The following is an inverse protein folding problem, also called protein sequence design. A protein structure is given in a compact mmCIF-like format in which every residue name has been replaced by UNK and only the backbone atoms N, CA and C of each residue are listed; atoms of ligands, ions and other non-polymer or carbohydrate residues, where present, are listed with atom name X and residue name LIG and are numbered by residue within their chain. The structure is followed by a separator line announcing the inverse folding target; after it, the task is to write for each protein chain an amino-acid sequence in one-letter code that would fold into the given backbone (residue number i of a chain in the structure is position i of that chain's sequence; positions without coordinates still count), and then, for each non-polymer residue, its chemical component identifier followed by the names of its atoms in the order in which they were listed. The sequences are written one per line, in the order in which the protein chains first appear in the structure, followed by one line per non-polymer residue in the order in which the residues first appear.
data_IF_928048457833
#
_entry.id   IF_928048457833
#
_cell.length_a   1.000
_cell.length_b   1.000
_cell.length_c   1.000
_cell.angle_alpha   90.00
_cell.angle_beta   90.00
_cell.angle_gamma   90.00
#
_symmetry.space_group_name_H-M   'P 1'
#
loop_
_entity.id
_entity.type
_entity.pdbx_description
1 polymer ?
#
# COMPACT_ATOMS: atom_id res chain seq x y z
N UNK A 1 31.11 -2.67 -8.38
CA UNK A 1 31.01 -1.26 -7.46
C UNK A 1 30.41 -0.37 -7.79
N UNK A 2 30.23 -0.02 -8.93
CA UNK A 2 29.38 1.22 -9.88
C UNK A 2 27.77 0.92 -9.07
N UNK A 3 27.07 0.10 -8.70
CA UNK A 3 25.89 -0.34 -7.95
C UNK A 3 25.77 0.14 -6.40
N UNK A 4 26.81 -0.16 -5.58
CA UNK A 4 27.07 0.77 -4.48
C UNK A 4 27.55 1.83 -4.50
N UNK A 5 28.23 2.49 -5.13
CA UNK A 5 28.49 4.25 -5.73
C UNK A 5 27.33 4.71 -5.81
N UNK A 6 26.74 4.23 -6.91
CA UNK A 6 24.90 5.01 -7.45
C UNK A 6 24.53 5.23 -5.56
N UNK A 7 24.28 3.96 -4.44
CA UNK A 7 23.39 4.22 -3.36
C UNK A 7 24.04 5.59 -3.05
N UNK A 8 25.10 5.63 -2.76
CA UNK A 8 25.32 6.83 -2.20
C UNK A 8 25.89 8.22 -2.76
N UNK A 9 25.58 8.54 -3.90
CA UNK A 9 25.48 9.77 -4.67
C UNK A 9 24.00 10.15 -4.45
N UNK A 10 24.18 11.65 -4.39
CA UNK A 10 23.15 12.35 -4.32
C UNK A 10 22.89 13.02 -5.90
N UNK A 11 21.72 12.75 -6.89
CA UNK A 11 21.34 12.92 -8.00
C UNK A 11 21.18 14.78 -7.84
N UNK A 12 21.72 15.71 -8.92
CA UNK A 12 21.12 16.99 -8.96
C UNK A 12 19.64 17.10 -8.59
N UNK A 13 19.38 18.03 -7.79
CA UNK A 13 17.69 18.15 -7.50
C UNK A 13 17.10 18.21 -8.25
N UNK A 14 15.77 17.98 -8.71
CA UNK A 14 14.77 18.35 -10.06
C UNK A 14 13.26 18.57 -10.02
N UNK A 15 13.21 19.54 -9.07
CA UNK A 15 12.20 20.10 -8.94
C UNK A 15 11.52 18.86 -7.82
N UNK A 16 12.31 18.35 -7.12
CA UNK A 16 11.70 17.14 -6.21
C UNK A 16 10.89 18.14 -5.20
N UNK A 17 11.31 19.17 -4.75
CA UNK A 17 9.88 20.09 -3.70
C UNK A 17 8.36 20.02 -3.76
N UNK A 18 8.01 19.88 -5.42
CA UNK A 18 6.84 20.29 -5.63
C UNK A 18 5.89 18.74 -5.03
N UNK A 19 6.82 17.51 -6.33
CA UNK A 19 6.19 16.34 -5.86
C UNK A 19 6.03 16.04 -3.89
N UNK A 20 7.27 16.06 -3.44
CA UNK A 20 7.18 16.08 -2.43
C UNK A 20 5.89 16.75 -0.86
N UNK A 21 6.11 17.94 -1.76
CA UNK A 21 4.89 18.80 -0.90
C UNK A 21 3.27 18.56 -1.35
N UNK A 22 3.25 17.65 -2.24
CA UNK A 22 1.65 17.21 -2.92
C UNK A 22 1.54 15.84 -2.68
N UNK A 23 2.60 14.96 -2.10
CA UNK A 23 3.12 13.81 -1.02
C UNK A 23 2.82 13.86 0.48
N UNK A 24 3.78 14.88 0.78
CA UNK A 24 3.02 15.03 2.38
C UNK A 24 1.25 15.99 2.48
N UNK A 25 0.73 16.33 1.51
CA UNK A 25 -0.17 17.07 1.72
C UNK A 25 -1.14 15.77 1.71
N UNK A 26 -1.15 15.22 0.66
CA UNK A 26 -2.06 13.96 0.44
C UNK A 26 -1.95 12.81 1.37
N UNK A 27 -0.99 12.66 2.38
CA UNK A 27 -0.82 12.30 3.64
C UNK A 27 -1.01 13.01 4.74
N UNK A 28 -0.82 14.32 5.01
CA UNK A 28 -0.93 14.87 6.14
C UNK A 28 -2.63 15.23 6.54
N UNK A 29 -2.78 15.64 5.23
CA UNK A 29 -4.44 16.52 5.14
C UNK A 29 -5.56 15.49 6.19
N UNK A 30 -5.37 13.70 5.37
CA UNK A 30 -6.47 13.09 5.57
C UNK A 30 -6.06 12.69 7.33
N UNK A 31 -4.69 12.21 7.35
CA UNK A 31 -4.54 12.22 8.58
C UNK A 31 -4.87 12.99 10.16
N UNK A 32 -4.74 14.18 9.58
CA UNK A 32 -4.89 15.38 10.58
C UNK A 32 -6.29 15.23 10.66
N UNK A 33 -7.23 15.39 9.77
CA UNK A 33 -8.32 15.05 9.49
C UNK A 33 -9.01 14.26 10.58
N UNK A 34 -8.86 13.16 10.60
CA UNK A 34 -9.04 12.01 11.27
C UNK A 34 -8.58 12.52 12.46
N UNK A 35 -7.58 12.88 13.04
CA UNK A 35 -7.37 13.15 14.43
C UNK A 35 -8.30 14.52 15.04
N UNK A 36 -8.63 15.69 14.11
CA UNK A 36 -9.88 16.50 14.48
C UNK A 36 -11.06 15.31 14.90
N UNK A 37 -11.13 14.31 14.02
CA UNK A 37 -12.54 13.77 14.21
C UNK A 37 -12.84 12.80 14.96
N UNK A 38 -11.70 11.96 15.49
CA UNK A 38 -11.76 11.39 16.79
C UNK A 38 -11.84 9.90 16.23
N UNK A 39 -11.64 9.71 15.04
CA UNK A 39 -11.62 8.40 13.48
C UNK A 39 -10.21 8.01 13.64
N UNK A 40 -9.14 7.60 14.76
CA UNK A 40 -8.17 7.02 14.03
C UNK A 40 -8.09 5.89 13.71
N UNK A 41 -9.24 4.77 13.89
CA UNK A 41 -9.74 3.74 13.02
C UNK A 41 -9.88 3.61 11.98
N UNK A 42 -9.51 4.73 11.26
CA UNK A 42 -9.56 5.20 9.22
C UNK A 42 -8.43 5.60 8.99
N UNK A 43 -7.21 5.42 10.42
CA UNK A 43 -6.23 6.00 9.63
C UNK A 43 -5.33 4.77 8.81
N UNK A 44 -5.05 3.79 8.36
CA UNK A 44 -4.94 2.84 8.05
C UNK A 44 -5.21 2.72 6.73
N UNK A 45 -6.52 3.26 6.57
CA UNK A 45 -7.17 3.24 5.00
C UNK A 45 -7.00 4.42 4.30
N UNK A 46 -6.67 5.99 5.13
CA UNK A 46 -6.30 7.35 4.76
C UNK A 46 -5.13 7.24 4.33
N UNK A 47 -4.00 6.09 5.18
CA UNK A 47 -2.91 6.14 4.53
C UNK A 47 -2.32 5.71 3.19
N UNK A 48 -3.26 4.22 3.08
CA UNK A 48 -2.78 3.54 1.84
C UNK A 48 -3.70 4.08 0.93
N UNK A 49 -5.02 5.07 1.41
CA UNK A 49 -5.84 5.91 0.23
C UNK A 49 -4.36 6.93 -0.31
N UNK A 50 -3.53 7.68 0.51
CA UNK A 50 -2.74 8.22 -0.05
C UNK A 50 -1.91 8.36 -1.24
N UNK A 51 -1.37 6.50 -0.87
CA UNK A 51 -0.58 5.92 -2.37
C UNK A 51 -1.08 5.99 -3.65
N UNK A 52 -2.16 6.29 -3.52
CA UNK A 52 -3.37 6.71 -5.07
C UNK A 52 -2.35 7.93 -5.49
N UNK A 53 -2.44 9.04 -5.06
CA UNK A 53 -2.03 9.77 -5.23
C UNK A 53 -0.56 9.93 -5.12
N UNK A 54 0.12 9.83 -4.78
CA UNK A 54 1.45 9.51 -4.96
C UNK A 54 2.12 8.72 -6.08
N UNK A 55 1.49 7.78 -6.17
CA UNK A 55 1.88 6.88 -6.94
C UNK A 55 1.40 7.40 -9.07
N UNK A 56 2.09 6.98 -10.27
CA UNK A 56 1.43 7.17 -11.11
C UNK A 56 1.86 8.66 -11.82
N UNK A 57 2.54 9.27 -11.51
CA UNK A 57 2.96 10.96 -12.22
C UNK A 57 3.50 10.77 -13.61
N UNK A 58 2.62 11.51 -14.53
CA UNK A 58 3.16 11.47 -15.80
C UNK A 58 2.55 10.42 -16.67
N UNK A 59 1.68 9.84 -16.19
CA UNK A 59 0.79 8.77 -17.07
C UNK A 59 -0.59 9.12 -17.50
N UNK A 60 -0.83 8.79 -18.54
CA UNK A 60 -1.95 9.07 -18.75
C UNK A 60 -3.20 9.03 -18.61
N UNK A 61 -4.49 9.77 -18.26
CA UNK A 61 -5.28 9.70 -17.44
C UNK A 61 -5.90 8.47 -17.15
N UNK A 62 -6.10 7.63 -18.81
CA UNK A 62 -7.03 6.22 -18.82
C UNK A 62 -5.98 5.26 -18.20
N UNK A 63 -4.57 5.62 -18.40
CA UNK A 63 -3.74 4.25 -18.29
C UNK A 63 -3.80 4.21 -16.62
N UNK A 64 -3.83 5.52 -15.91
CA UNK A 64 -3.82 5.79 -14.56
C UNK A 64 -4.95 5.21 -13.86
N UNK A 65 -6.06 5.40 -14.42
CA UNK A 65 -7.38 4.79 -14.17
C UNK A 65 -7.45 3.17 -13.81
N UNK A 66 -7.31 2.48 -14.88
CA UNK A 66 -6.76 1.00 -15.26
C UNK A 66 -6.09 0.53 -14.17
N UNK A 67 -4.90 1.33 -14.14
CA UNK A 67 -3.81 1.07 -13.11
C UNK A 67 -4.25 0.70 -11.52
N UNK A 68 -4.89 2.45 -11.11
CA UNK A 68 -5.60 1.97 -10.03
C UNK A 68 -6.39 1.32 -9.68
N UNK A 69 -7.74 1.50 -10.45
CA UNK A 69 -8.51 0.01 -10.56
C UNK A 69 -8.16 -0.93 -10.32
N UNK A 70 -6.72 -1.82 -11.05
CA UNK A 70 -6.58 -3.27 -10.81
C UNK A 70 -6.02 -3.38 -9.64
N UNK A 71 -5.03 -2.20 -8.93
CA UNK A 71 -4.55 -2.06 -7.67
C UNK A 71 -5.51 -2.28 -6.49
N UNK A 72 -6.70 -1.33 -6.64
CA UNK A 72 -7.65 -1.53 -5.82
C UNK A 72 -8.35 -2.31 -5.65
N UNK A 73 -9.02 -3.27 -6.72
CA UNK A 73 -9.82 -4.33 -6.69
C UNK A 73 -8.78 -5.70 -6.26
N UNK A 74 -7.73 -5.24 -6.15
CA UNK A 74 -6.41 -6.57 -5.61
C UNK A 74 -6.98 -5.94 -4.16
N UNK A 75 -6.28 -5.28 -3.72
CA UNK A 75 -6.23 -4.84 -2.47
C UNK A 75 -7.37 -4.81 -1.80
N UNK A 76 -9.00 -4.42 -2.17
CA UNK A 76 -10.13 -5.03 -1.73
C UNK A 76 -10.64 -6.79 -1.37
N UNK A 77 -9.73 -7.45 -2.55
CA UNK A 77 -10.21 -8.88 -2.49
C UNK A 77 -9.01 -9.56 -1.33
N UNK A 78 -7.95 -9.18 -1.18
CA UNK A 78 -6.93 -9.47 -0.14
C UNK A 78 -7.55 -9.05 0.93
N UNK A 79 -8.03 -7.95 1.43
CA UNK A 79 -8.93 -7.26 2.72
C UNK A 79 -9.93 -8.22 3.31
N UNK A 80 -10.94 -8.65 1.69
CA UNK A 80 -11.69 -9.48 1.97
C UNK A 80 -11.47 -10.87 2.77
N UNK A 81 -10.42 -11.42 1.56
CA UNK A 81 -10.25 -12.53 1.82
C UNK A 81 -9.61 -12.99 3.32
N UNK A 82 -8.77 -11.58 3.74
CA UNK A 82 -8.14 -11.49 5.36
C UNK A 82 -9.24 -11.48 6.34
N UNK A 83 -10.56 -10.93 6.00
CA UNK A 83 -11.95 -10.68 6.83
C UNK A 83 -12.10 -12.12 6.93
N UNK A 84 -12.47 -12.71 5.71
CA UNK A 84 -13.38 -14.39 5.94
C UNK A 84 -12.29 -15.13 6.73
N UNK A 85 -10.83 -15.67 6.28
CA UNK A 85 -9.70 -16.06 7.10
C UNK A 85 -10.00 -15.91 8.16
N UNK A 86 -9.87 -14.41 8.90
CA UNK A 86 -10.04 -14.14 10.68
C UNK A 86 -11.49 -15.01 10.74
N UNK A 87 -12.32 -14.93 10.32
CA UNK A 87 -13.58 -15.50 11.14
C UNK A 87 -13.63 -17.10 10.58
N UNK A 88 -12.55 -17.50 9.74
CA UNK A 88 -13.11 -19.29 9.52
C UNK A 88 -11.71 -19.13 10.95
N UNK A 89 -10.98 -18.85 11.27
CA UNK A 89 -9.84 -18.99 12.11
C UNK A 89 -10.64 -19.05 13.55
N UNK A 90 -11.79 -18.33 13.95
CA UNK A 90 -12.48 -18.61 15.36
C UNK A 90 -13.17 -20.04 14.81
N UNK A 91 -13.98 -20.63 14.03
CA UNK A 91 -14.79 -21.79 13.62
C UNK A 91 -13.49 -22.98 13.57
N UNK A 92 -12.58 -22.66 13.46
CA UNK A 92 -11.34 -23.54 13.65
C UNK A 92 -10.29 -23.92 15.33
N UNK A 93 -11.02 -23.21 15.38
CA UNK A 93 -10.64 -23.41 17.25
C UNK A 93 -8.87 -22.91 17.24
N UNK A 94 -8.43 -21.58 16.64
CA UNK A 94 -7.41 -21.19 16.68
C UNK A 94 -7.28 -20.37 17.67
N UNK A 95 -6.11 -20.10 18.60
CA UNK A 95 -6.21 -18.81 19.57
C UNK A 95 -5.64 -17.69 18.46
N UNK A 96 -6.49 -16.59 19.13
CA UNK A 96 -6.10 -15.06 18.50
C UNK A 96 -4.90 -14.22 18.18
N UNK A 97 -3.96 -15.03 18.78
CA UNK A 97 -2.52 -14.85 18.55
C UNK A 97 -1.84 -15.99 17.35
N UNK A 98 -2.43 -16.93 17.11
CA UNK A 98 -2.17 -18.14 16.07
C UNK A 98 -2.99 -17.91 14.92
N UNK A 99 -3.89 -17.04 15.42
CA UNK A 99 -4.48 -16.73 13.77
C UNK A 99 -4.01 -15.25 13.19
N UNK A 100 -3.51 -14.31 13.98
CA UNK A 100 -2.67 -13.06 13.36
C UNK A 100 -1.46 -13.57 12.66
N UNK A 101 -0.64 -14.47 13.54
CA UNK A 101 1.02 -14.74 12.92
C UNK A 101 0.34 -15.81 11.28
N UNK A 102 -0.83 -16.62 11.56
CA UNK A 102 -0.87 -17.25 10.23
C UNK A 102 -1.62 -15.78 9.13
N UNK A 103 -2.13 -14.91 9.46
CA UNK A 103 -2.55 -13.84 8.76
C UNK A 103 -1.47 -13.08 8.34
N UNK A 104 -0.81 -12.78 9.30
CA UNK A 104 0.65 -12.15 8.26
C UNK A 104 1.68 -12.76 7.36
N UNK A 105 1.70 -14.62 8.21
CA UNK A 105 2.35 -15.50 6.71
C UNK A 105 1.71 -15.29 5.82
N UNK A 106 0.32 -15.25 5.72
CA UNK A 106 -0.72 -15.64 4.20
C UNK A 106 -0.45 -14.51 3.80
N UNK A 107 -1.12 -12.99 4.38
CA UNK A 107 -0.53 -11.79 3.46
C UNK A 107 1.39 -11.75 2.68
N UNK A 108 2.14 -12.08 3.87
CA UNK A 108 3.16 -12.24 3.25
C UNK A 108 4.00 -12.85 2.10
N UNK A 109 2.98 -13.60 2.05
CA UNK A 109 3.15 -14.98 0.99
C UNK A 109 2.63 -14.45 -0.32
N UNK A 110 0.73 -14.03 0.08
CA UNK A 110 0.45 -13.09 -1.23
C UNK A 110 1.31 -11.92 -1.88
N UNK A 111 1.77 -11.04 -1.14
CA UNK A 111 2.48 -9.93 -1.42
C UNK A 111 4.14 -10.64 -2.06
N UNK A 112 4.68 -11.25 -1.70
CA UNK A 112 5.48 -11.68 -2.46
C UNK A 112 5.24 -12.41 -3.78
N UNK A 113 4.25 -13.33 -4.03
CA UNK A 113 3.79 -14.03 -5.12
C UNK A 113 3.66 -13.06 -6.01
N UNK A 114 2.59 -11.78 -5.69
CA UNK A 114 2.67 -10.76 -6.70
C UNK A 114 3.84 -10.24 -7.11
N UNK A 115 4.57 -9.74 -6.08
CA UNK A 115 6.01 -9.34 -6.73
C UNK A 115 6.59 -10.44 -7.66
N UNK A 116 6.69 -11.44 -7.40
CA UNK A 116 7.70 -12.82 -8.59
C UNK A 116 6.61 -12.66 -9.65
N UNK A 117 5.12 -12.60 -9.46
CA UNK A 117 3.93 -12.84 -10.82
C UNK A 117 4.30 -11.20 -11.37
N UNK A 118 4.14 -10.58 -11.27
CA UNK A 118 4.78 -9.05 -11.71
C UNK A 118 5.82 -9.09 -12.42
N UNK A 119 7.10 -9.70 -11.76
CA UNK A 119 8.39 -9.40 -12.25
C UNK A 119 8.35 -10.34 -13.60
N UNK A 120 7.78 -11.54 -13.80
CA UNK A 120 7.45 -12.41 -14.99
C UNK A 120 6.25 -11.86 -16.57
N UNK A 121 5.58 -10.48 -15.71
CA UNK A 121 4.87 -10.05 -17.07
C UNK A 121 5.37 -8.76 -17.61
N UNK A 122 6.94 -8.54 -16.81
CA UNK A 122 7.49 -6.95 -17.41
C UNK A 122 8.63 -7.98 -18.62
#
# INVERSE_FOLDING_TARGET
MKILAGMFSIGPGNKDLHPALRCAVGVFVPLITLVLLGRLDLAIFASFGAFTGIYGRGEHHGSRFFLQLRAGLLMLLIILLASLAARAGGAWGLNETSTVWLLVLATTLVAGGCSVAISWLR
#
